data_IF_764018195022
#
_entry.id   IF_764018195022
#
_cell.length_a   1.000
_cell.length_b   1.000
_cell.length_c   1.000
_cell.angle_alpha   90.00
_cell.angle_beta   90.00
_cell.angle_gamma   90.00
#
_symmetry.space_group_name_H-M   'P 1'
#
loop_
_entity.id
_entity.type
_entity.pdbx_description
1 polymer ?
#
# COMPACT_ATOMS: atom_id res chain seq x y z
N UNK A 1 -17.70 -25.62 -12.38
CA UNK A 1 -16.24 -25.97 -12.15
C UNK A 1 -15.21 -24.62 -11.92
N UNK A 2 -14.85 -24.19 -10.32
CA UNK A 2 -14.31 -22.74 -10.66
C UNK A 2 -12.75 -23.27 -11.05
N UNK A 3 -12.18 -22.36 -12.16
CA UNK A 3 -11.29 -22.42 -12.23
C UNK A 3 -10.10 -21.65 -11.11
N UNK A 4 -9.16 -22.47 -10.65
CA UNK A 4 -8.23 -21.46 -9.48
C UNK A 4 -7.41 -20.63 -9.96
N UNK A 5 -7.60 -19.67 -10.39
CA UNK A 5 -7.09 -18.72 -11.31
C UNK A 5 -5.93 -18.44 -10.86
N UNK A 6 -4.68 -18.99 -10.92
CA UNK A 6 -3.04 -18.76 -10.32
C UNK A 6 -2.75 -16.98 -10.47
N UNK A 7 -2.59 -16.61 -9.40
CA UNK A 7 -2.25 -15.32 -9.84
C UNK A 7 -1.38 -14.90 -10.30
N UNK A 8 -1.49 -13.59 -11.57
CA UNK A 8 -0.65 -13.37 -12.50
C UNK A 8 0.83 -13.19 -11.97
N UNK A 9 1.41 -13.24 -13.02
CA UNK A 9 2.81 -12.64 -12.50
C UNK A 9 2.97 -11.28 -12.01
N UNK A 10 2.61 -10.37 -12.80
CA UNK A 10 2.02 -8.81 -12.07
C UNK A 10 1.43 -8.99 -10.45
N UNK A 11 0.76 -9.63 -10.40
CA UNK A 11 0.06 -9.93 -9.22
C UNK A 11 0.83 -10.53 -7.92
N UNK A 12 1.83 -11.25 -8.01
CA UNK A 12 2.71 -11.80 -7.57
C UNK A 12 3.95 -10.93 -7.09
N UNK A 13 4.41 -10.58 -7.97
CA UNK A 13 5.52 -9.40 -8.03
C UNK A 13 5.30 -8.16 -7.03
N UNK A 14 3.30 -7.57 -7.27
CA UNK A 14 2.99 -6.72 -6.43
C UNK A 14 2.88 -7.26 -4.74
N UNK A 15 2.31 -8.46 -4.56
CA UNK A 15 2.31 -9.46 -3.23
C UNK A 15 3.65 -9.34 -2.73
N UNK A 16 4.28 -9.74 -3.25
CA UNK A 16 5.74 -10.08 -3.00
C UNK A 16 6.54 -8.86 -2.41
N UNK A 17 6.35 -7.98 -3.05
CA UNK A 17 6.73 -6.13 -2.87
C UNK A 17 6.49 -5.66 -1.67
N UNK A 18 4.94 -5.90 -1.23
CA UNK A 18 4.73 -5.04 -0.25
C UNK A 18 4.96 -5.85 1.27
N UNK A 19 5.32 -7.34 1.24
CA UNK A 19 5.65 -7.84 2.08
C UNK A 19 7.23 -7.53 2.55
N UNK A 20 8.19 -7.51 1.11
CA UNK A 20 8.96 -7.48 1.74
C UNK A 20 9.83 -6.13 1.85
N UNK A 21 8.83 -5.04 0.79
CA UNK A 21 9.33 -3.62 1.66
C UNK A 21 8.83 -3.03 2.66
N UNK A 22 7.64 -4.16 3.12
CA UNK A 22 7.17 -3.54 4.36
C UNK A 22 8.08 -3.89 5.34
N UNK A 23 8.65 -5.17 5.53
CA UNK A 23 9.51 -5.97 6.60
C UNK A 23 10.80 -5.69 6.57
N UNK A 24 11.48 -5.35 5.37
CA UNK A 24 12.91 -5.59 4.80
C UNK A 24 13.07 -4.02 4.56
N UNK A 25 12.35 -2.78 4.24
CA UNK A 25 12.54 -1.95 3.83
C UNK A 25 12.78 -1.47 2.22
N UNK A 26 12.58 -0.25 1.81
CA UNK A 26 12.85 -0.23 0.47
C UNK A 26 14.04 -0.77 -0.37
N UNK A 27 15.03 -0.91 0.13
CA UNK A 27 16.67 -1.11 -0.07
C UNK A 27 16.49 -2.66 -0.94
N UNK A 28 15.64 -3.53 -0.21
CA UNK A 28 15.55 -4.76 -1.11
C UNK A 28 16.07 -5.17 -2.32
N UNK A 29 16.67 -5.90 -2.87
CA UNK A 29 17.59 -6.16 -4.46
C UNK A 29 16.50 -6.72 -4.99
N UNK A 30 16.33 -6.40 -6.42
CA UNK A 30 15.60 -6.86 -7.59
C UNK A 30 15.48 -8.72 -7.24
N UNK A 31 16.76 -9.73 -7.43
CA UNK A 31 16.53 -10.71 -6.88
C UNK A 31 15.86 -11.28 -6.07
N UNK A 32 15.77 -10.26 -4.52
CA UNK A 32 14.91 -11.06 -3.29
C UNK A 32 13.18 -10.76 -3.96
N UNK A 33 13.08 -9.94 -4.47
CA UNK A 33 11.90 -9.70 -4.99
C UNK A 33 11.29 -10.85 -6.12
N UNK A 34 12.14 -11.20 -7.31
CA UNK A 34 11.60 -12.07 -8.27
C UNK A 34 11.66 -13.64 -7.37
N UNK A 35 12.54 -13.55 -6.78
CA UNK A 35 12.82 -15.00 -5.60
C UNK A 35 11.58 -15.11 -5.32
N UNK A 36 10.79 -14.15 -4.35
CA UNK A 36 9.74 -13.97 -3.55
C UNK A 36 8.39 -14.90 -4.61
N UNK A 37 7.99 -13.54 -5.47
CA UNK A 37 7.39 -13.47 -6.46
C UNK A 37 7.16 -15.01 -7.51
N UNK A 38 7.95 -15.48 -7.63
CA UNK A 38 8.32 -16.66 -8.11
C UNK A 38 8.35 -16.24 -9.77
N UNK A 39 9.19 -15.43 -10.08
CA UNK A 39 9.25 -15.02 -11.15
C UNK A 39 10.90 -14.76 -11.73
N UNK A 40 11.04 -14.28 -13.00
CA UNK A 40 12.14 -13.91 -13.72
C UNK A 40 12.43 -13.09 -12.99
N UNK A 41 14.21 -12.14 -13.36
CA UNK A 41 14.43 -10.97 -13.78
C UNK A 41 13.86 -10.71 -15.25
N UNK A 42 13.82 -10.85 -16.34
CA UNK A 42 13.28 -10.68 -17.31
C UNK A 42 11.88 -10.69 -17.59
N UNK A 43 11.17 -11.49 -17.01
CA UNK A 43 9.72 -11.60 -16.73
C UNK A 43 9.19 -9.91 -15.68
N UNK A 44 9.91 -9.80 -14.49
CA UNK A 44 10.43 -7.85 -13.83
C UNK A 44 10.16 -7.31 -14.96
N UNK A 45 11.37 -7.27 -15.66
CA UNK A 45 11.59 -5.91 -16.35
C UNK A 45 10.69 -6.02 -17.96
N UNK A 46 9.74 -7.05 -18.21
CA UNK A 46 8.95 -7.02 -19.01
C UNK A 46 7.70 -6.06 -18.66
N UNK A 47 7.50 -6.00 -17.24
CA UNK A 47 6.06 -5.71 -16.66
C UNK A 47 6.50 -4.43 -15.93
N UNK A 48 7.21 -3.90 -15.22
CA UNK A 48 7.42 -2.94 -14.59
C UNK A 48 9.19 -2.49 -14.92
N UNK A 49 9.67 -1.15 -15.84
CA UNK A 49 10.94 -0.72 -15.81
C UNK A 49 12.06 -0.29 -14.70
N UNK A 50 11.95 -0.57 -13.04
CA UNK A 50 12.29 -0.92 -12.27
C UNK A 50 11.58 -1.70 -11.39
N UNK A 51 12.40 -1.57 -10.20
CA UNK A 51 12.11 -2.04 -8.72
C UNK A 51 10.92 -1.12 -8.56
N UNK A 52 11.65 -0.20 -7.94
CA UNK A 52 10.48 1.28 -7.85
C UNK A 52 9.35 1.82 -8.38
N UNK A 53 9.10 0.89 -9.46
CA UNK A 53 7.77 1.37 -10.58
C UNK A 53 7.07 -0.13 -9.51
N UNK A 54 7.49 -1.33 -8.92
CA UNK A 54 7.05 -2.76 -8.71
C UNK A 54 6.42 -1.96 -7.56
N UNK A 55 7.53 -1.37 -6.43
CA UNK A 55 7.06 -0.32 -5.15
C UNK A 55 5.81 0.22 -5.63
N UNK A 56 5.73 1.17 -6.30
CA UNK A 56 4.97 2.15 -6.58
C UNK A 56 3.51 2.20 -7.06
N UNK A 57 3.79 0.79 -7.74
CA UNK A 57 2.25 -0.17 -8.21
C UNK A 57 1.79 -1.08 -7.32
N UNK A 58 2.20 -1.24 -6.45
CA UNK A 58 1.74 -2.36 -5.34
C UNK A 58 1.25 -1.31 -4.09
N UNK A 59 2.43 -0.25 -3.71
CA UNK A 59 1.28 0.39 -2.85
C UNK A 59 -0.23 1.51 -3.18
N UNK A 60 -0.39 1.82 -4.42
CA UNK A 60 -1.48 2.04 -5.27
C UNK A 60 -2.17 0.72 -5.61
N UNK A 61 -1.97 -0.11 -5.42
CA UNK A 61 -3.24 -1.14 -5.46
C UNK A 61 -3.73 -1.70 -4.20
N UNK A 62 -2.87 -1.11 -3.00
CA UNK A 62 -3.18 -1.88 -1.93
C UNK A 62 -3.98 -0.25 -0.92
N UNK A 63 -3.67 0.61 -1.39
CA UNK A 63 -3.96 2.08 -0.87
C UNK A 63 -5.84 1.88 -0.59
N UNK A 64 -6.43 0.67 -1.33
CA UNK A 64 -7.99 1.29 -0.96
C UNK A 64 -8.64 0.10 0.06
N UNK A 65 -7.37 -0.78 0.24
CA UNK A 65 -7.67 -1.89 1.20
C UNK A 65 -7.39 -1.01 2.08
N UNK A 66 -5.97 -0.75 2.46
CA UNK A 66 -5.63 0.21 3.59
C UNK A 66 -6.37 1.44 4.07
N UNK A 67 -7.23 1.95 3.36
CA UNK A 67 -7.90 3.26 3.35
C UNK A 67 -9.57 2.75 4.27
N UNK A 68 -9.72 1.36 3.83
CA UNK A 68 -11.07 0.85 4.45
C UNK A 68 -10.69 0.53 5.77
N UNK A 69 -9.57 0.01 5.58
CA UNK A 69 -9.16 -0.88 6.99
C UNK A 69 -9.51 0.79 8.24
N UNK A 70 -9.19 2.20 8.15
CA UNK A 70 -9.22 3.48 8.86
C UNK A 70 -9.97 4.05 8.90
N UNK A 71 -11.36 3.28 7.79
CA UNK A 71 -12.54 3.94 7.83
C UNK A 71 -13.74 3.11 8.58
N UNK A 72 -14.38 3.85 9.48
CA UNK A 72 -15.45 3.53 10.39
C UNK A 72 -16.57 2.98 9.63
N UNK A 73 -16.90 1.69 9.94
CA UNK A 73 -18.08 1.02 9.20
C UNK A 73 -19.01 1.29 9.19
N UNK A 74 -19.42 2.33 10.14
CA UNK A 74 -20.80 2.93 10.20
C UNK A 74 -20.27 4.62 10.09
N UNK A 75 -19.72 4.93 8.92
CA UNK A 75 -19.50 6.10 9.13
C UNK A 75 -20.54 7.28 8.66
N UNK A 76 -21.69 6.61 8.15
CA UNK A 76 -23.25 7.45 8.38
C UNK A 76 -23.50 7.44 9.65
N UNK A 77 -23.41 6.89 11.06
CA UNK A 77 -24.50 7.01 12.20
C UNK A 77 -23.41 7.21 12.60
N UNK A 78 -21.89 7.28 12.98
CA UNK A 78 -20.74 7.68 14.13
C UNK A 78 -20.67 9.20 13.66
N UNK A 79 -20.66 10.05 15.17
CA UNK A 79 -20.47 11.12 15.02
C UNK A 79 -19.05 11.37 14.53
N UNK A 80 -18.57 12.34 14.20
CA UNK A 80 -17.22 13.01 14.03
C UNK A 80 -16.32 12.79 14.52
N UNK A 81 -16.17 12.85 16.32
CA UNK A 81 -15.63 12.67 17.33
C UNK A 81 -15.13 11.26 17.64
N UNK A 82 -16.29 10.04 16.83
CA UNK A 82 -16.28 8.52 16.75
C UNK A 82 -15.21 7.97 15.96
N UNK A 83 -15.51 8.77 14.77
CA UNK A 83 -14.77 8.63 13.84
C UNK A 83 -13.11 8.86 13.77
N UNK A 84 -12.79 9.99 14.61
CA UNK A 84 -11.86 10.19 14.43
C UNK A 84 -11.06 9.06 15.72
N UNK A 85 -11.88 8.60 16.81
CA UNK A 85 -11.34 7.81 17.75
C UNK A 85 -11.08 6.15 17.26
N UNK A 86 -12.04 6.00 16.06
CA UNK A 86 -11.95 4.86 15.32
C UNK A 86 -10.49 4.77 14.84
N UNK A 87 -10.43 5.96 13.84
CA UNK A 87 -8.43 5.84 13.53
C UNK A 87 -7.74 5.24 14.51
N UNK A 88 -7.58 6.46 15.03
CA UNK A 88 -6.14 6.08 16.53
C UNK A 88 -6.74 4.35 17.35
N UNK A 89 -7.84 3.81 17.32
CA UNK A 89 -8.02 2.44 17.82
C UNK A 89 -7.78 1.54 17.15
N UNK A 90 -8.02 1.47 15.71
CA UNK A 90 -7.31 0.82 14.60
C UNK A 90 -5.82 1.00 14.85
N UNK A 91 -5.01 2.31 14.14
CA UNK A 91 -3.68 2.12 14.80
C UNK A 91 -3.03 1.15 15.64
N UNK A 92 -3.89 1.61 17.23
CA UNK A 92 -3.43 0.83 18.39
C UNK A 92 -3.75 -0.61 18.44
N UNK A 93 -4.52 -1.08 17.74
CA UNK A 93 -5.03 -2.82 17.46
C UNK A 93 -3.30 -3.49 16.81
N UNK A 94 -3.33 -2.19 15.18
CA UNK A 94 -2.63 -2.66 14.40
C UNK A 94 -0.90 -2.88 15.26
N UNK A 95 -0.46 -1.29 15.66
CA UNK A 95 0.61 -1.28 16.44
C UNK A 95 0.76 -2.88 17.71
N UNK A 96 -0.13 -3.16 17.99
CA UNK A 96 0.05 -4.40 19.03
C UNK A 96 0.44 -5.97 17.96
N UNK A 97 -0.08 -5.88 16.40
CA UNK A 97 0.11 -7.25 15.83
C UNK A 97 1.62 -6.99 15.79
N UNK A 98 2.23 -8.58 16.19
CA UNK A 98 3.36 -8.93 15.23
C UNK A 98 3.80 -8.50 14.19
N UNK A 99 5.09 -7.90 13.72
CA UNK A 99 5.39 -7.80 12.43
C UNK A 99 4.44 -6.33 11.72
N UNK A 100 4.05 -5.84 13.40
CA UNK A 100 3.84 -4.07 12.47
C UNK A 100 4.90 -3.57 12.62
N UNK A 101 5.25 -2.95 11.29
CA UNK A 101 6.71 -1.57 10.94
C UNK A 101 5.78 -0.48 10.72
N UNK A 102 4.79 0.17 11.22
CA UNK A 102 4.35 1.18 11.25
C UNK A 102 3.45 1.00 9.76
N UNK A 103 3.25 2.85 9.58
CA UNK A 103 2.41 3.12 7.68
C UNK A 103 3.45 2.62 7.11
N UNK A 104 3.07 1.75 5.86
CA UNK A 104 3.46 1.42 4.91
C UNK A 104 4.10 2.50 3.96
N UNK A 105 3.22 3.83 3.62
CA UNK A 105 3.19 5.00 3.13
C UNK A 105 4.40 5.87 3.70
N UNK A 106 4.40 6.13 5.14
CA UNK A 106 5.38 7.04 5.65
C UNK A 106 6.60 6.23 6.10
N UNK A 107 6.65 5.27 5.92
CA UNK A 107 7.85 3.92 6.01
C UNK A 107 8.83 4.67 4.65
N UNK A 108 7.65 4.50 3.31
CA UNK A 108 8.18 4.64 2.33
C UNK A 108 9.34 6.12 2.20
N UNK A 109 8.35 7.11 2.82
CA UNK A 109 9.12 8.88 2.67
C UNK A 109 10.22 8.90 3.58
N UNK A 110 10.29 8.16 4.58
CA UNK A 110 10.94 8.82 5.71
C UNK A 110 12.46 7.35 4.84
N UNK A 111 12.19 6.84 4.51
CA UNK A 111 13.69 5.69 3.27
C UNK A 111 14.00 6.45 2.42
N UNK A 112 13.60 6.77 1.36
CA UNK A 112 13.58 7.39 0.35
C UNK A 112 14.32 8.57 0.26
N UNK A 113 13.50 9.90 1.61
CA UNK A 113 13.86 11.01 1.11
C UNK A 113 13.81 11.89 0.00
N UNK A 114 12.97 11.08 -0.89
CA UNK A 114 12.60 12.11 -2.34
C UNK A 114 11.54 11.80 -2.62
N UNK A 115 10.57 12.36 -2.56
CA UNK A 115 8.75 12.38 -2.73
C UNK A 115 8.84 12.51 -4.10
N UNK A 116 9.51 12.99 -5.50
CA UNK A 116 9.72 12.86 -6.71
C UNK A 116 9.66 11.31 -6.95
N UNK A 117 10.21 10.64 -6.38
CA UNK A 117 10.56 9.19 -6.47
C UNK A 117 9.74 8.24 -6.71
N UNK A 118 9.26 7.09 -8.07
CA UNK A 118 7.67 6.98 -7.60
C UNK A 118 7.36 6.07 -6.88
N UNK A 119 7.59 5.43 -6.20
CA UNK A 119 6.85 5.27 -4.51
C UNK A 119 6.79 6.67 -3.67
N UNK A 120 7.53 7.50 -3.78
CA UNK A 120 7.33 8.66 -3.39
C UNK A 120 6.22 9.57 -3.79
N UNK A 121 5.87 10.18 -5.29
CA UNK A 121 4.62 10.33 -5.42
C UNK A 121 3.74 9.68 -5.04
N UNK A 122 3.70 8.19 -4.85
CA UNK A 122 2.05 7.49 -4.76
C UNK A 122 2.02 7.57 -3.02
N UNK A 123 2.90 8.50 -2.17
CA UNK A 123 2.25 8.65 -0.76
C UNK A 123 1.93 9.99 -1.03
N UNK A 124 2.15 10.86 -1.17
CA UNK A 124 2.22 12.00 -1.68
C UNK A 124 0.73 12.71 -2.15
N UNK A 125 0.65 11.73 -3.17
CA UNK A 125 -1.29 11.98 -3.91
C UNK A 125 -2.01 12.13 -3.32
N UNK A 126 -2.05 13.56 -3.26
CA UNK A 126 -3.82 13.83 -2.63
C UNK A 126 -4.52 13.24 -3.51
N UNK A 127 -5.68 12.39 -3.37
CA UNK A 127 -6.85 12.23 -4.16
C UNK A 127 -7.65 14.01 -4.38
N UNK A 128 -8.19 14.12 -4.88
CA UNK A 128 -9.02 15.16 -4.92
C UNK A 128 -10.09 15.22 -4.07
N UNK A 129 -10.20 15.41 -2.56
CA UNK A 129 -11.45 14.74 -2.05
C UNK A 129 -12.52 15.41 -2.49
N UNK A 130 -13.54 14.75 -2.24
CA UNK A 130 -15.05 15.79 -2.51
C UNK A 130 -14.84 16.78 -2.13
N UNK A 131 -15.61 18.12 -2.92
CA UNK A 131 -15.52 19.19 -2.34
C UNK A 131 -16.15 19.56 -1.28
N UNK A 132 -15.79 20.73 -0.48
CA UNK A 132 -16.05 20.75 0.67
C UNK A 132 -17.86 21.44 0.59
N UNK A 133 -18.04 21.47 -0.69
CA UNK A 133 -19.96 22.42 -0.84
C UNK A 133 -20.59 21.31 -1.49
N UNK A 134 -20.43 20.04 -1.28
CA UNK A 134 -21.24 19.01 -1.41
C UNK A 134 -21.95 18.74 -0.10
N UNK A 135 -22.03 19.59 1.10
CA UNK A 135 -23.15 19.21 2.40
C UNK A 135 -24.31 19.91 2.18
N UNK A 136 -24.76 21.01 1.43
CA UNK A 136 -25.73 21.74 1.30
C UNK A 136 -26.45 21.68 0.11
N UNK A 137 -26.92 20.60 -0.55
CA UNK A 137 -28.07 20.71 -1.54
C UNK A 137 -28.78 18.89 -1.25
#
# INVERSE_FOLDING_TARGET
MATTDKASPRDRLLDAAAELFYRDGVSIGVEALCRSAGVSKRSMYQLFDSKDEVLAASLERRRPWYEAQLRSPDAEAATPRERIRYVFRRVEENAAAPGYCGCPYLAVLVELKDIEHPPGRITTTRRAGRPPDAMDA
#
